data_IF_151689558606
#
_entry.id   IF_151689558606
#
_cell.length_a   1.000
_cell.length_b   1.000
_cell.length_c   1.000
_cell.angle_alpha   90.00
_cell.angle_beta   90.00
_cell.angle_gamma   90.00
#
_symmetry.space_group_name_H-M   'P 1'
#
loop_
_entity.id
_entity.type
_entity.pdbx_description
1 polymer ?
#
# COMPACT_ATOMS: atom_id res chain seq x y z
N UNK A 1 -27.77 17.60 -27.69
CA UNK A 1 -28.27 16.57 -28.10
C UNK A 1 -29.48 15.64 -26.97
N UNK A 2 -30.28 15.18 -27.67
CA UNK A 2 -31.52 14.73 -26.21
C UNK A 2 -31.04 13.79 -25.62
N UNK A 3 -30.82 13.93 -23.81
CA UNK A 3 -30.02 12.63 -23.33
C UNK A 3 -30.80 11.45 -23.63
N UNK A 4 -29.89 10.48 -23.63
CA UNK A 4 -30.89 8.62 -23.68
C UNK A 4 -31.86 8.46 -22.60
N UNK A 5 -31.79 9.03 -20.99
CA UNK A 5 -32.75 9.00 -20.43
C UNK A 5 -34.19 9.91 -20.79
N UNK A 6 -34.12 10.57 -21.43
CA UNK A 6 -35.52 11.69 -22.32
C UNK A 6 -36.78 10.45 -22.42
N UNK A 7 -37.20 10.78 -21.80
CA UNK A 7 -38.58 9.66 -22.09
C UNK A 7 -39.89 11.02 -21.61
N UNK A 8 -39.94 10.94 -20.05
CA UNK A 8 -40.96 11.51 -19.44
C UNK A 8 -40.72 13.15 -19.41
N UNK A 9 -39.57 13.94 -19.33
CA UNK A 9 -39.10 14.97 -19.38
C UNK A 9 -38.51 14.98 -20.92
N UNK A 10 -38.25 16.16 -21.32
CA UNK A 10 -37.62 17.27 -22.64
C UNK A 10 -36.06 16.59 -23.04
N UNK A 11 -35.70 16.20 -21.27
CA UNK A 11 -34.18 16.22 -22.28
C UNK A 11 -33.62 17.44 -21.62
N UNK A 12 -34.27 18.05 -21.70
CA UNK A 12 -33.20 19.12 -21.10
C UNK A 12 -32.97 20.01 -20.31
N UNK A 13 -31.89 20.16 -19.63
CA UNK A 13 -31.11 20.61 -18.62
C UNK A 13 -30.21 21.93 -18.81
N UNK A 14 -30.42 22.75 -17.64
CA UNK A 14 -29.44 24.19 -17.90
C UNK A 14 -27.77 23.45 -17.36
N UNK A 15 -27.13 24.37 -18.40
CA UNK A 15 -25.60 24.07 -18.87
C UNK A 15 -25.09 23.46 -17.22
N UNK A 16 -25.09 24.65 -16.18
CA UNK A 16 -24.34 24.08 -14.70
C UNK A 16 -24.94 23.00 -14.17
N UNK A 17 -26.42 22.25 -14.81
CA UNK A 17 -26.71 21.36 -14.01
C UNK A 17 -26.61 19.77 -14.48
N UNK A 18 -25.97 20.13 -15.71
CA UNK A 18 -24.88 19.15 -16.49
C UNK A 18 -23.63 19.14 -16.11
N UNK A 19 -22.84 20.00 -16.08
CA UNK A 19 -21.56 20.18 -15.20
C UNK A 19 -21.41 19.69 -14.13
N UNK A 20 -21.97 20.03 -12.75
CA UNK A 20 -22.80 19.68 -11.89
C UNK A 20 -22.71 17.68 -11.63
N UNK A 21 -23.43 17.33 -12.74
CA UNK A 21 -23.72 15.77 -12.62
C UNK A 21 -22.87 14.81 -13.36
N UNK A 22 -22.19 15.85 -14.04
CA UNK A 22 -20.87 15.13 -15.06
C UNK A 22 -20.12 13.92 -14.07
N UNK A 23 -19.60 12.75 -14.92
CA UNK A 23 -18.72 12.56 -13.75
C UNK A 23 -17.77 12.03 -14.95
N UNK A 24 -17.45 12.10 -16.25
CA UNK A 24 -16.84 11.89 -17.33
C UNK A 24 -15.18 11.83 -17.23
N UNK A 25 -14.76 13.18 -16.67
CA UNK A 25 -13.63 13.74 -16.07
C UNK A 25 -12.99 12.69 -14.75
N UNK A 26 -13.55 11.97 -14.37
CA UNK A 26 -12.78 10.87 -13.32
C UNK A 26 -13.42 9.61 -13.94
N UNK A 27 -14.45 9.26 -14.58
CA UNK A 27 -14.86 7.77 -14.82
C UNK A 27 -14.23 7.62 -15.87
N UNK A 28 -14.24 8.45 -16.87
CA UNK A 28 -13.61 7.96 -18.20
C UNK A 28 -12.03 6.70 -17.99
N UNK A 29 -11.15 7.17 -16.76
CA UNK A 29 -10.03 6.05 -16.41
C UNK A 29 -10.54 4.60 -16.42
N UNK A 30 -12.45 4.57 -16.51
CA UNK A 30 -12.99 3.05 -16.20
C UNK A 30 -13.21 2.26 -18.08
N UNK A 31 -12.55 3.03 -19.11
CA UNK A 31 -13.33 2.66 -20.27
C UNK A 31 -13.27 1.59 -20.56
N UNK A 32 -12.07 0.79 -20.27
CA UNK A 32 -11.47 -0.49 -20.46
C UNK A 32 -12.68 -1.61 -19.40
N UNK A 33 -13.08 -1.52 -18.79
CA UNK A 33 -13.78 -2.09 -17.86
C UNK A 33 -15.48 -2.04 -18.36
N UNK A 34 -15.51 -0.88 -18.26
CA UNK A 34 -16.91 -1.11 -19.07
C UNK A 34 -17.27 -1.34 -20.74
N UNK A 35 -16.15 -1.38 -21.53
CA UNK A 35 -16.62 -2.06 -22.48
C UNK A 35 -16.28 -3.56 -22.40
N UNK A 36 -15.18 -4.03 -21.58
CA UNK A 36 -15.00 -5.56 -21.51
C UNK A 36 -16.18 -6.34 -20.62
N UNK A 37 -16.78 -5.20 -19.72
CA UNK A 37 -18.11 -6.00 -19.02
C UNK A 37 -19.47 -5.91 -20.29
N UNK A 38 -19.55 -4.57 -21.07
CA UNK A 38 -20.58 -5.16 -22.10
C UNK A 38 -19.97 -5.87 -23.10
N UNK A 39 -19.09 -6.26 -23.30
CA UNK A 39 -18.99 -7.67 -24.19
C UNK A 39 -19.18 -8.67 -23.54
N UNK A 40 -19.18 -8.97 -22.41
CA UNK A 40 -19.61 -10.30 -21.97
C UNK A 40 -21.07 -9.94 -21.52
N UNK A 41 -21.70 -9.04 -21.56
CA UNK A 41 -22.96 -9.01 -21.51
C UNK A 41 -23.61 -8.95 -22.62
N UNK A 42 -23.49 -8.42 -24.08
CA UNK A 42 -23.61 -8.76 -25.49
C UNK A 42 -23.74 -10.29 -25.10
N UNK A 43 -22.81 -11.20 -25.35
CA UNK A 43 -22.41 -12.62 -25.10
C UNK A 43 -23.69 -13.18 -24.26
N UNK A 44 -23.54 -13.07 -23.04
CA UNK A 44 -24.92 -13.73 -22.45
C UNK A 44 -25.94 -13.08 -23.23
N UNK A 45 -26.47 -11.86 -23.45
CA UNK A 45 -27.82 -12.09 -24.04
C UNK A 45 -28.05 -12.66 -25.23
N UNK A 46 -27.17 -13.34 -25.67
CA UNK A 46 -27.56 -14.01 -27.22
C UNK A 46 -27.26 -15.63 -26.74
N UNK A 47 -26.55 -16.26 -25.56
CA UNK A 47 -26.52 -17.21 -25.02
C UNK A 47 -27.94 -17.55 -24.36
N UNK A 48 -28.91 -16.57 -23.95
CA UNK A 48 -30.22 -16.43 -23.56
C UNK A 48 -30.92 -16.42 -24.37
N UNK A 49 -30.37 -16.42 -25.78
CA UNK A 49 -31.67 -16.15 -26.77
C UNK A 49 -32.70 -14.70 -26.77
N UNK A 50 -31.68 -14.04 -26.03
CA UNK A 50 -33.01 -12.11 -25.93
C UNK A 50 -32.00 -11.42 -26.87
N UNK A 51 -31.26 -11.26 -27.89
CA UNK A 51 -30.79 -11.10 -28.91
C UNK A 51 -30.22 -12.09 -29.85
N UNK A 52 -30.27 -11.93 -31.33
CA UNK A 52 -29.61 -13.11 -31.97
C UNK A 52 -28.24 -13.28 -31.59
N UNK A 53 -27.34 -14.53 -31.87
CA UNK A 53 -26.15 -14.31 -32.34
C UNK A 53 -25.26 -13.31 -33.28
N UNK A 54 -26.05 -12.75 -33.93
CA UNK A 54 -25.10 -11.97 -35.28
C UNK A 54 -25.12 -10.35 -34.48
N UNK A 55 -26.52 -10.56 -33.87
CA UNK A 55 -26.39 -9.05 -33.27
C UNK A 55 -25.37 -9.24 -31.92
N UNK A 56 -24.94 -9.99 -30.97
CA UNK A 56 -23.97 -9.91 -29.96
C UNK A 56 -22.69 -10.15 -30.55
N UNK A 57 -22.34 -10.62 -31.84
CA UNK A 57 -20.91 -10.84 -32.73
C UNK A 57 -20.81 -9.15 -33.33
N UNK A 58 -21.61 -8.36 -33.56
CA UNK A 58 -21.43 -7.05 -34.12
C UNK A 58 -21.11 -6.31 -32.86
N UNK A 59 -22.11 -5.92 -31.71
CA UNK A 59 -21.81 -5.45 -30.52
C UNK A 59 -20.63 -5.84 -30.07
N UNK A 60 -19.79 -6.93 -29.84
CA UNK A 60 -18.68 -7.26 -29.21
C UNK A 60 -17.25 -6.78 -30.38
N UNK A 61 -17.78 -7.02 -31.44
CA UNK A 61 -16.80 -6.47 -32.85
C UNK A 61 -16.72 -4.85 -32.62
N UNK A 62 -17.93 -3.93 -32.79
CA UNK A 62 -18.02 -2.80 -32.61
C UNK A 62 -17.18 -2.07 -31.29
N UNK A 63 -17.95 -3.00 -30.10
CA UNK A 63 -17.07 -2.49 -28.40
C UNK A 63 -15.40 -2.68 -28.28
N UNK A 64 -15.30 -3.66 -29.70
CA UNK A 64 -13.30 -4.13 -29.48
C UNK A 64 -12.57 -3.41 -30.84
N UNK A 65 -13.87 -2.33 -31.22
CA UNK A 65 -12.84 -1.27 -32.44
C UNK A 65 -12.99 -0.14 -31.42
N UNK A 66 -13.95 -0.07 -30.53
CA UNK A 66 -14.09 1.13 -29.80
C UNK A 66 -12.70 1.00 -28.44
N UNK A 67 -12.27 0.34 -28.11
CA UNK A 67 -11.31 -0.03 -26.89
C UNK A 67 -10.45 0.26 -27.82
N UNK A 68 -10.02 -0.39 -29.45
CA UNK A 68 -8.77 -0.33 -29.73
C UNK A 68 -8.50 0.90 -29.93
N UNK A 69 -9.61 1.68 -30.39
CA UNK A 69 -9.51 2.92 -31.10
C UNK A 69 -9.34 4.01 -29.86
N UNK A 70 -9.61 3.86 -28.81
CA UNK A 70 -9.27 4.65 -27.34
C UNK A 70 -7.82 4.65 -27.25
N UNK A 71 -7.75 2.68 -27.45
CA UNK A 71 -5.93 2.87 -26.61
C UNK A 71 -5.02 3.43 -27.46
N UNK A 72 -5.24 3.63 -28.83
CA UNK A 72 -4.89 4.01 -29.82
C UNK A 72 -4.51 5.12 -30.06
N UNK A 73 -5.31 6.17 -29.45
CA UNK A 73 -5.71 7.74 -29.16
C UNK A 73 -6.76 8.17 -30.39
N UNK A 74 -6.76 7.53 -31.67
CA UNK A 74 -7.60 7.60 -32.83
C UNK A 74 -9.15 7.86 -32.58
N UNK A 75 -9.44 7.71 -31.20
CA UNK A 75 -10.82 8.10 -31.16
C UNK A 75 -10.53 8.89 -29.52
N UNK A 76 -11.12 9.91 -29.53
CA UNK A 76 -11.16 10.63 -28.15
C UNK A 76 -11.97 11.09 -27.11
N UNK A 77 -12.44 10.73 -25.97
CA UNK A 77 -13.39 10.84 -24.96
C UNK A 77 -13.99 11.74 -24.74
N UNK A 78 -15.05 12.27 -25.76
CA UNK A 78 -15.77 13.79 -25.43
C UNK A 78 -16.37 13.67 -24.06
N UNK A 79 -15.72 14.87 -23.57
CA UNK A 79 -15.73 15.15 -22.48
C UNK A 79 -17.37 16.10 -22.30
N UNK A 80 -17.98 15.94 -23.03
CA UNK A 80 -19.50 16.88 -22.97
C UNK A 80 -20.83 15.92 -23.01
N UNK A 81 -19.90 13.96 -22.83
CA UNK A 81 -20.87 12.86 -22.19
C UNK A 81 -21.32 13.17 -20.49
N UNK A 82 -22.55 12.95 -20.10
CA UNK A 82 -22.62 12.49 -18.82
C UNK A 82 -21.28 11.68 -17.97
N UNK A 83 -21.11 11.03 -18.83
CA UNK A 83 -19.99 9.63 -17.87
C UNK A 83 -19.79 8.54 -19.45
N UNK A 84 -18.76 7.94 -18.74
CA UNK A 84 -17.81 7.17 -19.87
C UNK A 84 -19.24 5.78 -20.27
N UNK A 85 -20.03 5.36 -19.84
CA UNK A 85 -21.03 4.39 -20.32
C UNK A 85 -21.71 4.84 -21.48
N UNK A 86 -22.10 6.09 -21.16
CA UNK A 86 -23.19 7.40 -22.41
C UNK A 86 -21.74 7.30 -23.27
N UNK A 87 -20.46 8.01 -23.46
CA UNK A 87 -19.96 8.11 -24.06
C UNK A 87 -19.50 6.35 -24.94
N UNK A 88 -19.37 5.71 -24.51
CA UNK A 88 -19.01 4.56 -24.92
C UNK A 88 -20.44 3.88 -25.75
N UNK A 89 -21.85 3.87 -25.40
CA UNK A 89 -22.80 3.27 -25.64
C UNK A 89 -23.12 4.03 -26.72
N UNK A 90 -22.88 6.03 -27.31
CA UNK A 90 -23.05 6.69 -28.10
C UNK A 90 -22.23 6.14 -29.70
N UNK A 91 -21.10 5.97 -28.98
CA UNK A 91 -20.05 5.47 -30.09
C UNK A 91 -20.50 4.52 -30.83
N UNK A 92 -21.03 3.22 -29.85
CA UNK A 92 -21.21 2.09 -30.53
C UNK A 92 -22.65 1.73 -31.17
N UNK A 93 -23.47 2.71 -30.65
CA UNK A 93 -24.94 3.36 -31.14
C UNK A 93 -24.60 4.20 -32.98
N UNK A 94 -23.50 5.04 -32.81
CA UNK A 94 -23.35 5.56 -33.89
C UNK A 94 -22.55 4.47 -34.79
N UNK A 95 -22.10 3.55 -34.45
CA UNK A 95 -21.70 2.91 -36.07
C UNK A 95 -22.30 1.29 -35.88
N UNK A 96 -23.35 1.23 -35.07
CA UNK A 96 -24.26 -0.04 -35.55
C UNK A 96 -25.37 0.48 -35.88
N UNK A 97 -26.19 1.53 -35.38
CA UNK A 97 -27.73 1.69 -35.56
C UNK A 97 -28.36 1.47 -34.52
N UNK A 98 -29.72 0.47 -34.97
CA UNK A 98 -30.34 0.11 -33.64
C UNK A 98 -29.59 -1.36 -33.58
N UNK A 99 -28.88 -2.07 -33.56
CA UNK A 99 -27.94 -3.23 -33.41
C UNK A 99 -27.40 -2.36 -32.02
N UNK A 100 -26.54 -1.58 -32.37
CA UNK A 100 -26.29 -0.38 -30.99
C UNK A 100 -26.81 -0.58 -29.87
N UNK A 101 -28.01 0.15 -29.92
CA UNK A 101 -29.43 0.06 -28.92
C UNK A 101 -29.92 -1.05 -27.75
N UNK A 102 -29.28 -2.51 -28.97
CA UNK A 102 -29.32 -3.60 -27.78
C UNK A 102 -28.73 -3.93 -26.68
N UNK A 103 -27.54 -3.18 -26.77
CA UNK A 103 -26.67 -3.63 -25.73
C UNK A 103 -26.93 -3.34 -24.51
N UNK A 104 -28.43 -2.61 -24.33
CA UNK A 104 -28.60 -1.72 -22.62
C UNK A 104 -29.67 -2.97 -22.01
N UNK A 105 -30.46 -3.58 -23.24
CA UNK A 105 -31.14 -4.97 -22.83
C UNK A 105 -31.04 -5.59 -21.44
N UNK A 106 -31.64 -5.64 -20.33
CA UNK A 106 -31.44 -6.69 -19.53
C UNK A 106 -31.13 -5.90 -18.38
N UNK A 107 -30.05 -4.61 -18.30
CA UNK A 107 -28.99 -3.97 -17.93
C UNK A 107 -29.75 -2.60 -17.26
N UNK A 108 -29.14 -1.98 -15.94
CA UNK A 108 -29.37 -0.88 -15.28
C UNK A 108 -27.83 0.34 -15.26
N UNK A 109 -27.97 1.30 -15.22
CA UNK A 109 -26.64 2.37 -15.34
C UNK A 109 -26.04 2.11 -13.55
N UNK A 110 -26.55 0.86 -12.54
CA UNK A 110 -26.41 0.91 -11.41
C UNK A 110 -25.79 -0.60 -11.05
N UNK A 111 -26.38 -1.33 -12.19
CA UNK A 111 -25.00 -2.80 -11.61
C UNK A 111 -23.74 -2.65 -12.93
N UNK A 112 -23.84 -1.26 -13.83
CA UNK A 112 -22.82 -1.64 -14.74
C UNK A 112 -21.74 -0.47 -13.80
N UNK A 113 -21.97 0.51 -13.68
CA UNK A 113 -20.99 1.23 -12.45
C UNK A 113 -20.65 0.00 -11.35
N UNK A 114 -21.46 0.05 -10.84
CA UNK A 114 -20.79 -1.11 -9.48
C UNK A 114 -20.18 -2.52 -10.24
N UNK A 115 -20.34 -2.67 -11.45
CA UNK A 115 -19.25 -4.16 -11.99
C UNK A 115 -18.01 -2.93 -12.16
N UNK A 116 -18.03 -2.02 -12.66
CA UNK A 116 -17.10 -1.27 -13.68
C UNK A 116 -15.78 -0.67 -12.46
N UNK A 117 -16.39 -0.47 -11.76
CA UNK A 117 -15.64 0.58 -10.37
C UNK A 117 -14.88 -1.06 -9.39
N UNK A 118 -15.49 -2.38 -9.57
CA UNK A 118 -15.44 -3.68 -9.01
C UNK A 118 -13.83 -3.96 -9.94
N UNK A 119 -14.01 -4.00 -11.34
CA UNK A 119 -13.21 -4.50 -11.93
C UNK A 119 -11.81 -3.83 -12.20
N UNK A 120 -12.27 -2.26 -11.79
CA UNK A 120 -11.00 -1.60 -12.43
C UNK A 120 -10.30 -1.53 -11.04
N UNK A 121 -10.66 -1.68 -9.42
CA UNK A 121 -10.19 -1.66 -8.01
C UNK A 121 -9.27 -2.75 -7.87
N UNK A 122 -9.90 -3.87 -8.55
CA UNK A 122 -9.64 -5.34 -8.61
C UNK A 122 -8.48 -5.37 -8.88
N UNK A 123 -7.89 -4.29 -10.21
CA UNK A 123 -6.57 -4.17 -11.26
C UNK A 123 -5.72 -3.68 -10.36
N UNK A 124 -6.19 -1.89 -9.52
CA UNK A 124 -5.34 -0.88 -8.93
C UNK A 124 -4.92 -1.91 -7.71
N UNK A 125 -5.73 -2.85 -7.35
CA UNK A 125 -5.09 -3.58 -6.11
C UNK A 125 -4.05 -4.79 -6.59
N UNK A 126 -4.53 -5.44 -7.49
CA UNK A 126 -2.88 -6.12 -8.00
C UNK A 126 -1.72 -5.42 -8.58
N UNK A 127 -2.05 -4.18 -8.56
CA UNK A 127 -0.73 -3.18 -9.20
C UNK A 127 -0.46 -2.57 -7.67
N UNK A 128 -1.07 -2.19 -7.18
CA UNK A 128 -0.11 -2.15 -5.58
C UNK A 128 0.26 -3.09 -5.26
N UNK A 129 -0.63 -4.41 -5.53
CA UNK A 129 0.44 -5.40 -4.31
C UNK A 129 1.34 -5.93 -4.87
N UNK A 130 1.60 -6.09 -5.99
CA UNK A 130 2.82 -6.20 -6.56
C UNK A 130 4.06 -4.22 -6.99
N UNK A 131 3.42 -3.25 -6.63
CA UNK A 131 4.78 -2.50 -5.84
C UNK A 131 5.29 -2.88 -4.52
N UNK A 132 4.38 -3.12 -3.65
CA UNK A 132 4.40 -3.54 -2.23
C UNK A 132 5.43 -5.35 -2.20
N UNK A 133 5.78 -6.06 -3.21
CA UNK A 133 6.50 -6.93 -3.45
C UNK A 133 7.71 -6.02 -3.38
N UNK A 134 7.98 -5.16 -4.48
CA UNK A 134 9.10 -4.69 -5.14
C UNK A 134 9.78 -4.45 -3.72
N UNK A 135 9.02 -3.10 -2.97
CA UNK A 135 9.50 -2.40 -1.89
C UNK A 135 10.48 -3.50 -0.94
N UNK A 136 9.23 -4.63 -0.70
CA UNK A 136 9.69 -5.60 0.38
C UNK A 136 11.16 -6.42 -0.43
N UNK A 137 11.17 -6.55 -1.70
CA UNK A 137 12.58 -7.35 -2.16
C UNK A 137 13.35 -5.77 -1.94
N UNK A 138 13.24 -4.85 -2.30
CA UNK A 138 14.65 -3.90 -1.78
C UNK A 138 14.77 -3.80 -0.85
N UNK A 139 14.09 -3.49 0.53
CA UNK A 139 14.17 -3.52 1.64
C UNK A 139 14.75 -4.63 2.46
N UNK A 140 14.55 -6.20 1.60
CA UNK A 140 14.94 -7.31 2.12
C UNK A 140 16.76 -7.25 1.68
N UNK A 141 17.15 -7.05 0.17
CA UNK A 141 18.01 -6.78 0.10
C UNK A 141 19.03 -5.84 0.99
N UNK A 142 18.41 -4.81 0.66
CA UNK A 142 19.40 -4.09 1.92
C UNK A 142 19.63 -4.55 3.26
N UNK A 143 18.95 -5.28 3.86
CA UNK A 143 18.33 -6.25 4.66
C UNK A 143 19.98 -6.88 4.90
N UNK A 144 20.01 -7.64 3.87
CA UNK A 144 20.84 -8.32 3.25
C UNK A 144 22.53 -7.95 3.18
N UNK A 145 22.51 -6.99 2.65
CA UNK A 145 23.59 -5.70 2.71
C UNK A 145 24.52 -5.45 4.11
N UNK A 146 22.95 -5.05 5.38
CA UNK A 146 23.43 -4.85 6.32
C UNK A 146 23.22 -5.67 7.25
N UNK A 147 23.72 -6.80 7.19
CA UNK A 147 22.93 -8.36 8.50
C UNK A 147 23.75 -7.94 9.42
N UNK A 148 24.76 -7.24 9.29
CA UNK A 148 25.81 -7.44 10.57
C UNK A 148 26.54 -5.80 11.16
N UNK A 149 26.05 -4.74 10.07
CA UNK A 149 26.08 -3.71 10.45
C UNK A 149 25.39 -3.53 11.92
N UNK A 150 25.92 -2.89 13.25
CA UNK A 150 25.49 -2.35 14.44
C UNK A 150 24.95 -1.24 14.49
N UNK A 151 23.74 -1.09 15.10
CA UNK A 151 23.00 0.05 14.92
C UNK A 151 22.54 -0.02 16.16
N UNK A 152 22.53 1.09 17.13
CA UNK A 152 21.65 1.25 18.45
C UNK A 152 19.88 1.19 18.16
N UNK A 153 19.46 0.22 19.13
CA UNK A 153 18.08 -0.08 18.87
C UNK A 153 17.42 1.17 19.88
N UNK A 154 16.62 1.75 19.71
CA UNK A 154 16.07 2.52 20.73
C UNK A 154 14.62 2.63 21.32
N UNK A 155 14.41 2.46 22.37
CA UNK A 155 12.79 3.04 22.44
C UNK A 155 12.74 4.45 23.30
N UNK A 156 11.82 4.87 23.28
CA UNK A 156 11.41 6.83 23.74
C UNK A 156 12.31 7.12 23.06
N UNK A 157 12.96 6.73 21.98
CA UNK A 157 14.24 7.57 20.84
C UNK A 157 15.55 7.94 22.23
N UNK A 158 15.50 6.60 23.00
CA UNK A 158 16.89 6.29 23.96
C UNK A 158 17.73 4.97 23.18
N UNK A 159 18.49 5.49 23.24
CA UNK A 159 19.84 4.44 23.21
C UNK A 159 19.13 3.14 24.29
N UNK A 160 18.92 2.16 23.60
CA UNK A 160 17.97 0.92 24.30
C UNK A 160 19.55 -0.21 24.32
N UNK A 161 19.33 -0.95 22.92
CA UNK A 161 20.20 -2.59 23.10
C UNK A 161 20.70 -2.70 21.50
N UNK A 162 21.71 -3.05 21.81
CA UNK A 162 22.53 -3.38 20.20
C UNK A 162 21.44 -4.06 19.36
N UNK A 163 21.29 -4.08 18.09
CA UNK A 163 20.98 -4.46 16.83
C UNK A 163 21.65 -4.16 15.68
N UNK A 164 20.67 -5.12 14.78
CA UNK A 164 21.69 -4.56 13.51
C UNK A 164 20.54 -3.71 12.44
N UNK A 165 21.19 -3.42 12.05
CA UNK A 165 20.16 -2.43 10.53
C UNK A 165 19.87 -3.48 9.81
N UNK A 166 20.04 -4.53 9.42
CA UNK A 166 19.27 -5.69 8.70
C UNK A 166 18.29 -6.15 9.93
N UNK A 167 18.58 -6.19 10.62
CA UNK A 167 16.95 -6.52 11.79
C UNK A 167 16.26 -5.60 11.76
N UNK A 168 16.57 -4.08 11.49
CA UNK A 168 15.50 -2.97 11.72
C UNK A 168 14.97 -2.68 10.50
N UNK A 169 15.54 -3.11 9.34
CA UNK A 169 14.82 -3.32 8.16
C UNK A 169 14.10 -4.34 7.98
N UNK A 170 14.28 -5.51 8.31
CA UNK A 170 13.30 -6.42 7.93
C UNK A 170 11.99 -6.33 9.33
N UNK A 171 12.00 -5.43 10.33
CA UNK A 171 10.83 -5.42 10.99
C UNK A 171 9.90 -4.41 10.04
N UNK A 172 10.94 -3.93 9.14
CA UNK A 172 9.16 -3.16 7.76
C UNK A 172 9.25 -4.24 7.21
N UNK A 173 10.06 -5.16 6.90
CA UNK A 173 9.60 -5.87 5.37
C UNK A 173 8.28 -7.18 5.89
N UNK A 174 8.31 -7.09 7.24
CA UNK A 174 7.03 -7.83 8.03
C UNK A 174 5.57 -7.06 8.20
N UNK A 175 5.71 -5.52 8.09
CA UNK A 175 4.52 -5.06 7.85
C UNK A 175 4.33 -4.80 6.33
N UNK A 176 5.16 -4.76 5.71
CA UNK A 176 5.01 -4.68 4.28
C UNK A 176 3.69 -5.95 3.56
N UNK A 177 4.54 -6.94 4.59
CA UNK A 177 3.98 -8.38 4.09
C UNK A 177 2.74 -8.41 4.54
N UNK A 178 2.48 -8.31 6.02
CA UNK A 178 0.51 -7.68 6.06
C UNK A 178 0.09 -7.12 5.63
N UNK A 179 0.55 -5.59 4.85
CA UNK A 179 -0.34 -5.51 4.08
C UNK A 179 -0.31 -5.54 2.87
N UNK A 180 0.49 -6.98 2.13
CA UNK A 180 -0.22 -7.87 0.94
C UNK A 180 -1.29 -8.64 1.16
N UNK A 181 -1.11 -8.62 2.28
CA UNK A 181 -2.29 -10.01 2.97
C UNK A 181 -3.45 -8.99 2.93
N UNK A 182 -3.67 -8.23 3.24
CA UNK A 182 -4.60 -6.96 3.73
C UNK A 182 -4.98 -6.85 2.15
N UNK A 183 -4.77 -6.17 1.22
CA UNK A 183 -4.82 -6.50 -0.27
C UNK A 183 -5.42 -7.49 -0.54
N UNK A 184 -4.79 -8.81 -0.19
CA UNK A 184 -5.51 -9.82 -0.85
C UNK A 184 -6.70 -10.30 -0.46
N UNK A 185 -7.29 -9.94 1.18
CA UNK A 185 -8.27 -10.17 1.68
C UNK A 185 -9.17 -9.30 1.21
N UNK A 186 -8.96 -8.35 0.97
CA UNK A 186 -10.25 -6.85 0.09
C UNK A 186 -10.32 -7.40 -0.99
N UNK A 187 -9.44 -7.62 -1.91
CA UNK A 187 -9.51 -8.32 -3.30
C UNK A 187 -10.56 -9.60 -3.48
N UNK A 188 -10.24 -10.74 -2.57
CA UNK A 188 -11.12 -11.54 -2.59
C UNK A 188 -12.63 -11.20 -2.19
N UNK A 189 -12.87 -9.83 -1.55
CA UNK A 189 -14.11 -9.95 -0.84
C UNK A 189 -14.68 -9.00 -2.08
N UNK A 190 -14.02 -8.32 -2.89
CA UNK A 190 -14.33 -7.17 -4.14
C UNK A 190 -14.91 -8.41 -5.15
N UNK A 191 -14.34 -9.37 -5.36
CA UNK A 191 -14.05 -10.15 -6.38
C UNK A 191 -15.54 -11.40 -6.26
N UNK A 192 -16.80 -10.35 -6.57
CA UNK A 192 -18.38 -10.64 -6.33
C UNK A 192 -18.81 -9.54 -7.81
N UNK A 193 -19.70 -10.23 -9.17
CA UNK A 193 -20.04 -9.61 -9.92
C UNK A 193 -21.17 -9.52 -9.66
N UNK A 194 -21.73 -8.00 -9.10
CA UNK A 194 -23.33 -7.66 -9.51
C UNK A 194 -24.19 -7.08 -10.75
N UNK A 195 -23.21 -7.55 -11.96
CA UNK A 195 -23.99 -7.37 -13.06
C UNK A 195 -25.22 -8.45 -13.31
N UNK A 196 -26.37 -7.93 -13.58
CA UNK A 196 -27.97 -8.84 -13.55
C UNK A 196 -28.65 -8.20 -12.69
N UNK A 197 -27.94 -7.40 -11.36
CA UNK A 197 -28.87 -6.54 -9.99
C UNK A 197 -29.65 -5.64 -10.94
N UNK A 198 -29.45 -5.43 -11.83
CA UNK A 198 -30.39 -4.23 -12.94
C UNK A 198 -30.08 -2.80 -11.69
N UNK A 199 -31.40 -1.92 -11.65
CA UNK A 199 -31.48 -1.38 -10.80
C UNK A 199 -31.66 -1.24 -8.99
N UNK A 200 -32.03 -2.33 -8.69
CA UNK A 200 -32.08 -2.95 -7.62
C UNK A 200 -32.95 -4.50 -7.25
N UNK A 201 -33.48 -4.88 -8.17
CA UNK A 201 -34.59 -5.90 -8.05
C UNK A 201 -34.77 -6.83 -9.09
N UNK A 202 -33.07 -6.91 -9.65
CA UNK A 202 -32.72 -7.93 -11.20
C UNK A 202 -33.82 -7.90 -11.88
N UNK A 203 -34.19 -8.50 -12.69
CA UNK A 203 -34.46 -8.21 -14.11
C UNK A 203 -35.55 -9.66 -14.65
N UNK A 204 -36.37 -9.32 -15.27
CA UNK A 204 -37.42 -10.56 -15.51
C UNK A 204 -37.18 -11.02 -16.55
N UNK A 205 -35.94 -10.92 -17.36
CA UNK A 205 -35.13 -11.58 -18.34
C UNK A 205 -34.79 -12.79 -17.62
N UNK A 206 -34.18 -13.75 -18.86
CA UNK A 206 -34.01 -15.35 -17.80
C UNK A 206 -32.32 -15.02 -18.22
N UNK A 207 -31.56 -13.99 -17.47
CA UNK A 207 -30.15 -13.89 -17.65
C UNK A 207 -29.40 -14.77 -16.91
N UNK A 208 -28.26 -15.49 -17.80
CA UNK A 208 -27.33 -15.90 -16.71
C UNK A 208 -26.04 -14.86 -16.02
N UNK A 209 -25.97 -14.82 -15.09
CA UNK A 209 -25.43 -13.57 -14.26
C UNK A 209 -24.03 -14.71 -13.77
N UNK A 210 -23.98 -15.96 -13.88
CA UNK A 210 -22.61 -16.78 -13.56
C UNK A 210 -21.93 -16.91 -14.99
N UNK A 211 -22.60 -16.70 -16.21
CA UNK A 211 -21.78 -17.06 -17.39
C UNK A 211 -21.44 -15.67 -17.45
N UNK A 212 -21.82 -13.91 -17.38
CA UNK A 212 -21.30 -13.05 -17.33
C UNK A 212 -19.94 -13.17 -16.41
N UNK A 213 -19.86 -13.43 -15.27
CA UNK A 213 -19.51 -13.33 -13.76
C UNK A 213 -18.08 -14.26 -14.04
N UNK A 214 -18.15 -15.31 -14.81
CA UNK A 214 -16.85 -16.48 -15.29
C UNK A 214 -15.76 -15.83 -16.24
N UNK A 215 -16.85 -15.03 -17.12
CA UNK A 215 -16.10 -14.21 -18.58
C UNK A 215 -15.52 -13.21 -17.87
N UNK A 216 -15.81 -12.66 -16.67
CA UNK A 216 -15.17 -11.43 -16.60
C UNK A 216 -14.09 -11.78 -14.93
N UNK A 217 -13.82 -12.72 -15.03
CA UNK A 217 -13.08 -13.30 -13.99
C UNK A 217 -13.42 -13.10 -12.39
N UNK A 218 -14.67 -13.31 -12.15
CA UNK A 218 -15.31 -12.97 -10.56
C UNK A 218 -15.16 -14.45 -10.09
N UNK A 219 -15.31 -14.36 -8.82
CA UNK A 219 -15.06 -15.70 -7.79
C UNK A 219 -16.82 -16.04 -7.77
N UNK A 220 -17.46 -15.79 -7.99
CA UNK A 220 -19.08 -15.69 -7.72
C UNK A 220 -19.74 -14.11 -7.51
N UNK A 221 -21.30 -14.66 -7.48
CA UNK A 221 -22.06 -13.24 -7.49
C UNK A 221 -22.57 -12.32 -6.00
N UNK A 222 -22.82 -11.01 -6.33
CA UNK A 222 -23.64 -10.45 -5.32
C UNK A 222 -24.90 -11.27 -5.34
N UNK A 223 -25.17 -11.98 -4.22
CA UNK A 223 -26.23 -12.68 -3.78
C UNK A 223 -27.67 -11.90 -3.75
N UNK A 224 -27.60 -10.57 -3.05
CA UNK A 224 -28.87 -9.57 -3.17
C UNK A 224 -28.64 -8.34 -3.94
N UNK A 225 -29.53 -8.43 -5.14
CA UNK A 225 -29.63 -7.39 -5.75
C UNK A 225 -29.49 -5.66 -5.50
N UNK A 226 -30.55 -5.82 -4.36
CA UNK A 226 -30.44 -4.17 -3.90
C UNK A 226 -28.89 -4.01 -3.27
N UNK A 227 -28.39 -4.94 -2.38
CA UNK A 227 -26.57 -4.99 -1.91
C UNK A 227 -26.39 -4.89 -2.84
N UNK A 228 -26.38 -5.83 -4.32
CA UNK A 228 -25.10 -5.70 -5.16
C UNK A 228 -24.82 -4.30 -6.09
N UNK A 229 -25.65 -2.87 -5.68
CA UNK A 229 -25.82 -2.11 -6.86
C UNK A 229 -25.22 -0.91 -5.14
N UNK A 230 -25.83 -1.52 -4.10
CA UNK A 230 -25.87 -0.60 -3.05
C UNK A 230 -24.11 -0.39 -2.50
N UNK A 231 -23.70 -1.47 -2.33
CA UNK A 231 -22.27 -2.02 -1.39
C UNK A 231 -20.74 -1.37 -1.97
N UNK A 232 -20.57 -0.45 -1.03
CA UNK A 232 -18.87 0.25 -1.29
C UNK A 232 -18.36 -0.15 -0.22
N UNK A 233 -18.57 -1.74 0.37
CA UNK A 233 -17.44 -1.74 1.78
C UNK A 233 -16.25 -1.88 0.89
N UNK A 234 -15.78 -2.57 -0.04
CA UNK A 234 -14.86 -2.72 -0.88
C UNK A 234 -14.01 -1.40 -1.11
N UNK A 235 -14.57 -0.52 -1.75
CA UNK A 235 -13.95 0.61 -2.06
C UNK A 235 -13.41 1.40 -0.43
N UNK A 236 -14.46 1.18 0.90
CA UNK A 236 -13.73 1.41 2.19
C UNK A 236 -12.90 0.64 2.98
N UNK A 237 -12.53 -0.40 2.49
CA UNK A 237 -11.84 -1.84 2.76
C UNK A 237 -10.23 -1.68 2.12
N UNK A 238 -10.59 -1.18 0.96
CA UNK A 238 -9.08 -0.59 0.11
C UNK A 238 -8.10 0.16 0.76
N UNK A 239 -9.79 1.43 1.01
CA UNK A 239 -8.88 3.06 1.57
C UNK A 239 -8.40 2.37 2.96
N UNK A 240 -8.72 1.69 3.50
CA UNK A 240 -8.31 1.55 4.73
C UNK A 240 -7.18 0.34 4.44
N UNK A 241 -6.93 -0.18 3.71
CA UNK A 241 -6.04 -1.25 4.28
C UNK A 241 -4.41 -0.29 3.42
N UNK A 242 -4.90 0.91 2.23
CA UNK A 242 -3.77 1.85 2.07
C UNK A 242 -3.76 2.69 2.62
N UNK A 243 -4.35 3.23 3.93
CA UNK A 243 -4.02 4.14 5.06
C UNK A 243 -3.39 3.64 6.04
N UNK A 244 -3.32 1.87 6.22
CA UNK A 244 -2.54 1.26 7.22
C UNK A 244 -0.89 1.36 5.99
N UNK A 245 -0.98 1.00 5.52
CA UNK A 245 0.42 0.89 4.26
C UNK A 245 0.73 2.23 4.31
N UNK A 246 0.27 3.31 4.07
CA UNK A 246 0.82 4.64 4.32
C UNK A 246 1.36 5.18 5.82
N UNK A 247 1.06 4.68 6.22
CA UNK A 247 0.61 4.29 8.06
C UNK A 247 2.11 4.30 8.22
N UNK A 248 2.47 2.86 7.74
CA UNK A 248 4.07 2.37 7.79
C UNK A 248 4.86 2.83 6.60
N UNK A 249 4.78 3.42 5.61
CA UNK A 249 5.42 4.48 5.26
C UNK A 249 6.02 5.21 5.77
N UNK A 250 4.70 6.06 6.21
CA UNK A 250 5.11 7.69 6.97
C UNK A 250 6.05 7.03 8.43
N UNK A 251 6.04 5.85 8.68
CA UNK A 251 6.96 5.43 10.02
C UNK A 251 8.42 5.14 9.75
N UNK A 252 8.78 4.50 8.16
CA UNK A 252 9.37 4.88 7.93
C UNK A 252 10.29 5.86 7.34
N UNK A 253 9.54 6.49 6.29
CA UNK A 253 9.85 7.96 6.03
C UNK A 253 10.57 8.81 7.49
N UNK A 254 10.11 8.84 8.56
CA UNK A 254 10.28 9.66 9.86
C UNK A 254 11.74 8.87 10.19
N UNK A 255 12.00 7.82 10.06
CA UNK A 255 13.48 6.93 10.72
C UNK A 255 14.50 7.49 9.73
N UNK A 256 14.24 7.38 8.60
CA UNK A 256 14.69 7.90 7.63
C UNK A 256 15.31 9.52 7.62
N UNK A 257 14.24 10.25 7.64
CA UNK A 257 14.73 11.30 7.41
C UNK A 257 15.56 11.90 8.99
N UNK A 258 15.31 11.28 10.63
CA UNK A 258 16.34 11.09 11.17
C UNK A 258 17.22 10.72 11.15
N UNK A 259 17.58 9.77 10.68
CA UNK A 259 19.25 8.77 10.24
C UNK A 259 19.67 9.62 9.13
N UNK A 260 19.02 10.50 8.62
CA UNK A 260 20.08 11.35 7.04
C UNK A 260 20.54 12.56 8.19
N UNK A 261 19.82 13.26 8.95
CA UNK A 261 20.22 13.92 9.33
C UNK A 261 21.82 14.38 9.91
N UNK A 262 22.32 15.42 10.12
CA UNK A 262 23.63 15.88 10.57
C UNK A 262 23.68 15.32 11.75
N UNK A 263 22.63 15.51 12.67
CA UNK A 263 22.78 14.08 14.01
C UNK A 263 23.48 13.28 13.69
N UNK A 264 22.60 12.23 13.51
CA UNK A 264 22.75 11.23 13.49
C UNK A 264 23.82 10.60 12.32
N UNK A 265 23.04 10.91 10.69
CA UNK A 265 24.34 10.25 10.13
C UNK A 265 24.47 8.93 9.84
N UNK A 266 23.15 8.38 10.09
CA UNK A 266 23.29 6.69 9.72
C UNK A 266 22.93 6.41 8.10
N UNK A 267 22.37 7.62 7.79
CA UNK A 267 22.36 6.54 6.30
C UNK A 267 22.28 8.15 5.37
N UNK A 268 23.11 7.68 4.23
CA UNK A 268 22.95 8.69 3.38
C UNK A 268 22.25 8.17 1.76
N UNK A 269 21.22 9.11 1.44
CA UNK A 269 19.81 9.34 0.48
C UNK A 269 21.12 9.67 -0.91
N UNK A 270 20.54 8.91 -1.90
CA UNK A 270 21.27 9.23 -2.99
C UNK A 270 20.60 10.79 -3.64
N UNK A 271 21.53 11.18 -4.47
CA UNK A 271 21.00 12.76 -5.11
C UNK A 271 19.92 12.94 -5.88
N UNK A 272 19.91 11.45 -6.60
CA UNK A 272 18.49 11.18 -7.27
C UNK A 272 16.74 11.36 -5.85
N UNK A 273 16.95 11.02 -5.08
CA UNK A 273 15.74 11.00 -4.17
C UNK A 273 15.94 12.11 -3.23
N UNK A 274 16.61 13.07 -3.49
CA UNK A 274 17.33 14.37 -2.29
C UNK A 274 17.16 15.46 -3.01
N UNK A 275 16.95 16.52 -2.24
CA UNK A 275 17.25 18.09 -2.94
C UNK A 275 17.95 19.37 -2.15
N UNK A 276 18.56 19.93 -2.59
CA UNK A 276 19.67 21.06 -2.28
C UNK A 276 19.12 22.16 -1.98
N UNK A 277 19.78 23.25 -1.88
CA UNK A 277 19.24 24.57 -1.10
C UNK A 277 19.73 25.68 -2.00
N UNK A 278 19.33 26.60 -2.70
CA UNK A 278 19.41 27.57 -3.64
C UNK A 278 20.48 28.73 -3.27
N UNK A 279 20.13 28.15 -1.80
CA UNK A 279 21.32 29.65 -0.83
C UNK A 279 22.37 28.81 -0.12
N UNK A 280 22.05 27.45 0.33
CA UNK A 280 23.05 26.91 1.24
C UNK A 280 23.20 25.81 0.60
N UNK A 281 24.76 25.79 0.06
CA UNK A 281 25.18 24.49 -1.00
C UNK A 281 25.64 23.44 -0.22
N UNK A 282 25.81 23.22 1.55
CA UNK A 282 26.00 22.31 1.68
C UNK A 282 24.72 21.30 2.41
N UNK A 283 23.37 21.99 2.11
CA UNK A 283 22.44 21.41 2.42
C UNK A 283 21.62 20.25 1.57
N UNK A 284 21.37 18.90 2.20
CA UNK A 284 21.24 17.70 1.25
C UNK A 284 19.77 17.54 2.04
N UNK A 285 18.31 17.43 1.32
CA UNK A 285 17.13 17.47 2.01
C UNK A 285 16.22 16.35 1.83
N UNK A 286 15.90 15.38 2.48
CA UNK A 286 15.29 14.16 2.67
C UNK A 286 14.12 14.19 1.84
N UNK A 287 13.18 15.04 0.89
CA UNK A 287 12.41 15.81 0.64
C UNK A 287 11.41 14.70 0.31
N UNK A 288 12.01 13.30 -0.52
CA UNK A 288 11.12 12.17 -1.03
C UNK A 288 10.09 11.55 0.22
N UNK A 289 11.06 11.30 1.47
CA UNK A 289 10.69 10.85 2.47
C UNK A 289 9.59 11.57 2.99
N UNK A 290 9.91 12.93 3.38
CA UNK A 290 8.91 13.82 3.98
C UNK A 290 7.66 13.81 3.04
N UNK A 291 7.96 14.12 1.69
CA UNK A 291 6.52 13.99 1.04
C UNK A 291 5.72 12.78 1.08
N UNK A 292 6.03 11.48 1.37
CA UNK A 292 5.44 10.56 1.62
C UNK A 292 4.90 10.48 3.09
N UNK A 293 5.41 10.92 4.18
CA UNK A 293 5.07 11.29 5.62
C UNK A 293 3.86 12.18 5.07
N UNK A 294 3.93 13.12 4.54
CA UNK A 294 2.83 14.10 4.52
C UNK A 294 1.57 13.89 3.77
N UNK A 295 1.84 12.93 2.13
CA UNK A 295 0.95 12.52 1.55
C UNK A 295 0.02 11.11 2.37
N UNK A 296 0.46 10.64 3.65
CA UNK A 296 -0.34 9.82 4.45
C UNK A 296 -2.10 10.38 4.84
N UNK A 297 -1.32 11.59 5.45
CA UNK A 297 -2.40 12.54 5.61
C UNK A 297 -3.70 12.50 4.51
N UNK A 298 -2.95 12.98 2.75
CA UNK A 298 -4.23 13.03 2.20
C UNK A 298 -4.79 11.31 1.99
N UNK A 299 -4.54 10.45 2.11
CA UNK A 299 -5.33 9.32 1.67
C UNK A 299 -5.68 8.96 3.07
N UNK A 300 -5.69 8.90 4.18
CA UNK A 300 -7.14 9.40 5.25
C UNK A 300 -7.95 10.13 5.62
N UNK A 301 -7.38 11.54 4.58
CA UNK A 301 -8.65 12.38 3.99
C UNK A 301 -9.63 11.35 3.13
N UNK A 302 -8.97 10.96 2.30
CA UNK A 302 -10.27 10.16 1.14
C UNK A 302 -10.86 9.26 2.01
N UNK A 303 -10.08 8.48 3.04
CA UNK A 303 -10.94 7.48 3.48
C UNK A 303 -11.93 7.93 4.54
N UNK A 304 -11.93 9.03 4.83
CA UNK A 304 -12.66 9.95 5.61
C UNK A 304 -13.65 10.41 4.92
N UNK A 305 -13.52 11.18 3.48
CA UNK A 305 -14.14 11.40 2.87
C UNK A 305 -15.33 10.30 2.26
N UNK A 306 -15.32 9.44 2.22
CA UNK A 306 -15.55 8.08 1.77
C UNK A 306 -16.84 7.74 2.57
N UNK A 307 -16.42 7.33 3.69
CA UNK A 307 -16.83 7.21 4.80
C UNK A 307 -17.88 7.63 5.54
N UNK A 308 -17.79 9.49 5.62
CA UNK A 308 -18.73 10.50 5.53
C UNK A 308 -19.72 10.36 4.53
N UNK A 309 -19.75 10.21 3.09
CA UNK A 309 -20.53 10.15 2.02
C UNK A 309 -21.30 8.57 2.26
N UNK A 310 -21.15 8.01 2.30
CA UNK A 310 -21.72 6.74 2.61
C UNK A 310 -22.65 6.88 3.77
N UNK A 311 -22.43 7.42 4.96
CA UNK A 311 -22.72 7.00 6.25
C UNK A 311 -24.30 7.52 5.80
N UNK A 312 -25.31 6.94 6.41
CA UNK A 312 -26.80 7.56 6.81
C UNK A 312 -27.60 7.36 4.85
N UNK A 313 -26.85 6.83 3.92
CA UNK A 313 -27.61 6.38 2.51
C UNK A 313 -28.53 5.30 2.92
N UNK A 314 -29.40 5.64 2.25
CA UNK A 314 -30.99 4.86 1.95
C UNK A 314 -30.26 3.72 0.91
N UNK A 315 -30.76 2.31 1.25
CA UNK A 315 -30.26 1.26 0.16
C UNK A 315 -30.25 1.75 -1.38
N UNK A 316 -30.16 0.71 -2.21
CA UNK A 316 -30.03 0.80 -3.72
C UNK A 316 -28.72 1.98 -3.84
N UNK A 317 -28.95 3.17 -5.03
CA UNK A 317 -28.41 4.14 -5.53
C UNK A 317 -28.63 5.15 -5.28
N UNK A 318 -27.90 6.32 -4.62
CA UNK A 318 -27.84 7.75 -4.78
C UNK A 318 -26.82 8.18 -5.76
N UNK A 319 -27.43 9.20 -5.85
CA UNK A 319 -26.40 10.29 -6.58
C UNK A 319 -24.76 10.57 -5.77
N UNK A 320 -25.28 10.55 -4.64
CA UNK A 320 -24.15 10.95 -3.71
C UNK A 320 -22.77 9.59 -3.89
N UNK A 321 -23.04 8.55 -4.16
CA UNK A 321 -22.19 7.34 -4.69
C UNK A 321 -20.93 7.63 -5.85
N UNK A 322 -21.82 8.66 -6.57
CA UNK A 322 -20.50 9.26 -7.79
C UNK A 322 -19.71 9.92 -6.61
N UNK A 323 -19.34 10.34 -5.74
CA UNK A 323 -18.29 10.66 -4.99
C UNK A 323 -17.24 9.67 -4.67
N UNK A 324 -17.93 8.60 -4.54
CA UNK A 324 -16.99 7.60 -4.19
C UNK A 324 -15.70 6.91 -5.13
N UNK A 325 -15.66 7.31 -6.06
CA UNK A 325 -14.77 7.37 -7.25
C UNK A 325 -13.26 8.27 -7.20
N UNK A 326 -13.80 9.39 -7.24
CA UNK A 326 -12.26 10.52 -6.84
C UNK A 326 -11.45 10.62 -5.83
N UNK A 327 -12.17 9.99 -4.49
CA UNK A 327 -11.51 9.86 -3.17
C UNK A 327 -10.77 8.16 -3.23
N UNK A 328 -10.81 7.25 -3.82
CA UNK A 328 -10.51 5.98 -4.16
C UNK A 328 -9.11 6.07 -5.08
N UNK A 329 -9.72 7.01 -6.50
CA UNK A 329 -8.81 6.61 -7.39
C UNK A 329 -7.28 7.48 -6.87
N UNK A 330 -8.09 8.93 -6.35
CA UNK A 330 -6.51 9.95 -5.54
C UNK A 330 -5.96 8.97 -4.54
N UNK A 331 -6.48 8.03 -3.95
CA UNK A 331 -5.59 7.12 -2.81
C UNK A 331 -5.00 6.54 -3.61
N UNK A 332 -5.33 5.46 -4.70
CA UNK A 332 -4.61 4.68 -5.70
C UNK A 332 -3.53 5.05 -6.21
N UNK A 333 -3.92 5.95 -6.83
CA UNK A 333 -2.55 7.04 -7.41
C UNK A 333 -1.54 7.30 -6.62
N UNK A 334 -1.58 8.60 -5.30
CA UNK A 334 -0.89 8.75 -4.18
C UNK A 334 0.02 7.26 -4.01
N UNK A 335 -0.54 6.53 -3.58
CA UNK A 335 -0.31 5.16 -3.05
C UNK A 335 0.61 4.88 -4.09
N UNK A 336 0.39 4.41 -4.97
CA UNK A 336 1.23 4.14 -6.09
C UNK A 336 2.69 4.74 -6.41
N UNK A 337 2.52 6.05 -6.82
CA UNK A 337 3.62 7.39 -6.79
C UNK A 337 4.55 7.00 -5.34
N UNK A 338 3.89 7.11 -4.08
CA UNK A 338 4.32 6.85 -3.22
C UNK A 338 5.99 5.37 -2.81
N UNK A 339 4.84 4.58 -3.36
CA UNK A 339 5.59 3.00 -3.86
C UNK A 339 7.50 3.43 -4.69
N UNK A 340 6.74 3.80 -5.92
CA UNK A 340 7.57 3.77 -6.55
C UNK A 340 8.44 4.75 -6.40
N UNK A 341 8.78 5.55 -5.67
CA UNK A 341 9.53 6.63 -5.15
C UNK A 341 9.82 6.05 -3.36
N UNK A 342 9.77 5.52 -2.92
CA UNK A 342 10.16 4.56 -1.87
C UNK A 342 11.28 3.90 -2.19
N UNK A 343 10.51 2.98 -3.01
CA UNK A 343 11.62 1.21 -3.38
C UNK A 343 12.84 1.83 -3.67
N UNK A 344 12.64 3.41 -5.04
CA UNK A 344 14.10 3.93 -5.47
C UNK A 344 15.23 4.55 -4.40
N UNK A 345 14.58 4.84 -3.68
CA UNK A 345 15.32 5.71 -2.18
C UNK A 345 15.81 4.43 -1.56
N UNK A 346 15.00 3.35 -1.13
CA UNK A 346 15.64 2.73 -0.38
C UNK A 346 16.80 1.60 -1.59
N UNK A 347 16.62 1.31 -2.68
CA UNK A 347 17.66 0.64 -3.50
C UNK A 347 18.79 1.15 -3.52
N UNK A 348 18.49 2.38 -3.54
CA UNK A 348 20.03 3.70 -3.35
C UNK A 348 20.52 4.17 -2.42
N UNK A 349 19.98 3.61 -0.76
CA UNK A 349 20.41 4.25 0.54
C UNK A 349 21.85 3.38 0.79
N UNK A 350 22.32 4.17 1.11
CA UNK A 350 23.60 4.06 1.99
C UNK A 350 23.94 3.85 3.82
N UNK A 351 23.70 3.00 4.39
CA UNK A 351 24.07 2.83 5.62
C UNK A 351 25.95 3.36 5.97
N UNK A 352 26.12 4.09 6.86
CA UNK A 352 27.07 4.64 7.59
C UNK A 352 27.47 3.87 9.24
N UNK A 353 28.02 2.67 8.71
CA UNK A 353 28.48 1.64 9.55
C UNK A 353 29.18 2.21 10.57
N UNK A 354 29.93 3.06 10.31
CA UNK A 354 30.86 3.40 11.37
C UNK A 354 30.25 4.68 12.72
N UNK A 355 29.89 5.15 12.00
CA UNK A 355 28.37 6.44 12.28
C UNK A 355 27.71 5.71 13.78
N UNK A 356 26.79 4.61 12.97
CA UNK A 356 26.02 3.62 13.87
C UNK A 356 26.84 2.81 14.76
N UNK A 357 28.02 2.32 14.66
CA UNK A 357 28.73 1.80 15.60
C UNK A 357 29.29 2.47 16.74
N UNK A 358 29.50 3.74 16.31
CA UNK A 358 30.00 4.97 17.44
C UNK A 358 28.85 5.14 18.43
N UNK A 359 28.02 5.45 18.10
CA UNK A 359 26.32 5.66 18.54
C UNK A 359 26.10 4.39 19.34
N UNK A 360 26.30 3.43 18.69
CA UNK A 360 26.21 2.04 19.84
C UNK A 360 26.83 2.27 21.04
N UNK A 361 28.24 2.31 20.86
CA UNK A 361 29.23 2.51 21.83
C UNK A 361 29.30 3.67 23.19
N UNK A 362 29.01 4.79 22.37
CA UNK A 362 28.21 5.99 23.44
C UNK A 362 27.05 5.65 24.03
N UNK A 363 26.56 5.05 23.55
CA UNK A 363 25.30 4.83 24.18
C UNK A 363 24.75 3.77 25.48
N UNK A 364 26.28 3.21 25.69
CA UNK A 364 26.31 1.96 26.68
C UNK A 364 25.19 0.82 26.57
N UNK A 365 24.69 0.52 25.77
CA UNK A 365 23.90 -0.03 25.40
C UNK A 365 23.82 -1.98 25.33
N UNK A 366 25.30 -2.23 25.37
CA UNK A 366 26.23 -3.36 26.04
C UNK A 366 25.64 -3.47 27.37
N UNK A 367 25.24 -2.39 28.75
CA UNK A 367 25.21 -2.45 29.73
C UNK A 367 24.78 -3.83 30.37
N UNK A 368 23.26 -4.50 29.42
CA UNK A 368 22.45 -5.32 30.29
C UNK A 368 23.11 -6.43 29.96
N UNK A 369 24.34 -6.69 28.86
CA UNK A 369 24.77 -7.87 28.54
C UNK A 369 25.90 -7.64 29.89
N UNK A 370 26.62 -6.63 30.02
CA UNK A 370 27.21 -6.76 31.33
C UNK A 370 26.96 -6.98 32.86
N UNK A 371 26.14 -6.86 32.90
CA UNK A 371 24.60 -7.33 34.24
C UNK A 371 24.51 -8.68 33.78
N UNK A 372 23.95 -9.37 32.74
CA UNK A 372 23.91 -10.68 32.29
C UNK A 372 25.27 -11.56 32.38
N UNK A 373 26.39 -10.93 32.53
CA UNK A 373 27.83 -11.64 32.59
C UNK A 373 27.99 -11.55 33.71
N UNK A 374 27.65 -10.63 35.09
CA UNK A 374 27.63 -11.13 36.26
C UNK A 374 26.75 -12.39 36.64
N UNK A 375 25.47 -12.05 36.80
CA UNK A 375 24.70 -12.87 36.60
C UNK A 375 24.90 -14.39 36.37
N UNK A 376 25.61 -14.39 34.88
CA UNK A 376 25.94 -16.11 34.66
C UNK A 376 27.26 -16.95 35.31
N UNK A 377 28.38 -15.58 36.36
CA UNK A 377 28.75 -16.09 37.29
C UNK A 377 28.25 -16.07 38.34
N UNK A 378 27.05 -16.29 38.70
CA UNK A 378 26.17 -16.30 40.16
C UNK A 378 25.76 -15.51 40.87
N UNK A 379 26.28 -14.17 40.38
CA UNK A 379 25.56 -13.09 41.30
C UNK A 379 24.52 -12.84 40.84
N UNK A 380 22.78 -12.05 41.99
CA UNK A 380 21.58 -11.74 41.82
C UNK A 380 21.22 -10.81 40.79
N UNK A 381 21.04 -10.71 39.74
CA UNK A 381 20.47 -9.69 38.64
C UNK A 381 20.38 -8.42 39.43
N UNK A 382 19.58 -8.19 40.65
CA UNK A 382 19.49 -6.62 40.99
C UNK A 382 21.17 -6.10 41.62
N UNK A 383 21.65 -7.14 42.00
CA UNK A 383 22.95 -6.52 42.81
C UNK A 383 23.58 -6.36 40.84
N UNK A 384 23.81 -7.20 40.29
CA UNK A 384 24.84 -7.38 38.69
C UNK A 384 24.07 -6.02 38.11
N UNK A 385 22.86 -5.36 37.99
CA UNK A 385 21.98 -4.22 37.64
C UNK A 385 23.01 -2.90 38.10
N UNK A 386 22.86 -2.75 39.56
CA UNK A 386 23.68 -1.72 40.32
C UNK A 386 24.54 -1.45 39.34
N UNK A 387 26.19 -2.79 39.92
CA UNK A 387 27.01 -2.66 39.49
C UNK A 387 27.14 -2.18 37.95
N UNK A 388 26.53 -2.67 37.12
CA UNK A 388 26.77 -2.31 36.00
C UNK A 388 26.10 -0.54 35.16
N UNK A 389 25.04 -0.03 36.54
CA UNK A 389 24.67 1.05 36.41
C UNK A 389 25.81 2.56 36.99
N UNK A 390 26.46 1.78 37.94
CA UNK A 390 27.50 2.74 38.83
C UNK A 390 28.97 2.57 37.83
N UNK A 391 29.25 1.53 37.02
CA UNK A 391 30.34 1.42 36.09
C UNK A 391 29.47 2.42 34.44
N UNK A 392 28.67 2.20 34.14
CA UNK A 392 28.15 3.09 32.93
C UNK A 392 28.01 4.66 34.01
N UNK A 393 27.69 5.00 35.01
CA UNK A 393 28.40 6.29 35.79
C UNK A 393 29.53 6.72 35.71
N UNK A 394 30.68 6.16 36.08
CA UNK A 394 32.13 6.29 36.09
C UNK A 394 32.50 6.38 34.85
N UNK A 395 32.10 5.37 33.64
CA UNK A 395 32.42 5.97 32.36
C UNK A 395 31.52 7.11 31.46
N UNK A 396 30.68 7.84 32.39
CA UNK A 396 30.45 9.05 31.65
C UNK A 396 31.41 10.02 32.46
N UNK A 397 31.49 10.51 33.55
CA UNK A 397 32.29 10.72 34.19
C UNK A 397 33.92 10.70 33.79
N UNK A 398 34.11 9.82 33.17
CA UNK A 398 35.32 9.73 32.69
C UNK A 398 35.67 9.93 31.54
N UNK A 399 34.58 10.23 30.73
CA UNK A 399 34.37 10.27 29.04
C UNK A 399 35.36 9.48 28.20
N UNK A 400 34.82 7.87 28.59
CA UNK A 400 35.22 6.33 28.13
C UNK A 400 34.04 5.83 27.70
N UNK A 401 34.06 4.75 27.57
CA UNK A 401 33.40 4.00 27.26
C UNK A 401 33.18 2.46 27.72
N UNK A 402 32.42 1.31 27.81
CA UNK A 402 33.08 0.18 28.72
C UNK A 402 33.99 -0.47 28.26
N UNK A 403 34.38 -0.60 26.88
CA UNK A 403 34.92 -1.47 26.25
C UNK A 403 35.93 -0.93 26.17
N UNK A 404 36.50 -0.01 27.09
CA UNK A 404 37.52 0.63 27.08
C UNK A 404 38.10 1.22 28.54
N UNK A 405 37.21 0.42 29.65
CA UNK A 405 37.28 0.97 30.46
C UNK A 405 38.22 0.12 31.14
N UNK A 406 39.14 0.03 31.58
CA UNK A 406 40.61 -0.90 32.50
C UNK A 406 40.11 -2.07 33.54
N UNK A 407 40.00 -3.24 33.33
CA UNK A 407 39.88 -4.18 34.27
C UNK A 407 39.82 -4.06 35.99
N UNK A 408 40.99 -3.21 36.12
CA UNK A 408 41.45 -2.58 37.46
C UNK A 408 39.94 -1.97 38.15
N UNK A 409 38.97 -1.11 37.34
CA UNK A 409 38.23 -0.66 37.66
C UNK A 409 36.62 -1.10 37.57
N UNK A 410 37.08 -2.18 36.84
CA UNK A 410 35.83 -3.17 37.04
C UNK A 410 36.04 -4.35 38.45
N UNK A 411 36.87 -4.50 38.63
CA UNK A 411 37.56 -5.55 39.78
C UNK A 411 37.08 -4.52 40.95
N UNK A 412 37.14 -2.79 41.02
CA UNK A 412 37.20 -2.49 42.02
C UNK A 412 34.95 -2.71 42.89
N UNK A 413 34.36 -3.02 41.97
CA UNK A 413 33.20 -3.24 41.81
C UNK A 413 32.82 -4.67 42.17
N UNK A 414 33.68 -5.77 41.90
CA UNK A 414 33.24 -7.10 41.99
C UNK A 414 34.58 -8.49 41.58
N UNK A 415 34.91 -8.64 42.54
CA UNK A 415 35.97 -10.03 42.04
C UNK A 415 35.85 -11.13 41.30
N UNK A 416 34.40 -10.77 40.34
CA UNK A 416 33.74 -11.66 39.33
C UNK A 416 34.06 -11.67 37.92
N UNK A 417 34.64 -10.14 37.89
CA UNK A 417 34.83 -9.49 36.59
C UNK A 417 36.32 -10.41 36.57
N UNK A 418 36.82 -10.51 34.90
CA UNK A 418 37.81 -11.30 34.73
C UNK A 418 38.26 -10.88 33.28
N UNK A 419 39.06 -10.70 32.72
CA UNK A 419 39.42 -10.32 30.82
C UNK A 419 38.35 -10.78 29.82
N UNK A 420 37.56 -12.03 29.97
CA UNK A 420 36.86 -12.45 29.80
C UNK A 420 35.18 -11.50 29.82
N UNK A 421 35.33 -10.48 30.22
CA UNK A 421 34.56 -9.79 30.09
C UNK A 421 34.32 -8.45 29.27
N UNK A 422 35.59 -8.43 28.20
CA UNK A 422 35.53 -7.36 27.31
C UNK A 422 34.94 -8.58 26.11
N UNK A 423 34.83 -9.87 25.65
CA UNK A 423 34.41 -10.59 24.59
C UNK A 423 32.71 -10.69 25.15
N UNK A 424 32.26 -10.13 26.09
CA UNK A 424 31.37 -10.32 27.12
C UNK A 424 30.32 -9.31 26.62
N UNK A 425 31.07 -7.89 26.53
CA UNK A 425 30.58 -6.38 26.30
C UNK A 425 30.65 -6.02 24.82
N UNK A 426 31.38 -7.17 24.06
CA UNK A 426 31.52 -6.87 22.63
C UNK A 426 30.29 -6.80 22.04
N UNK A 427 29.76 -5.44 21.42
CA UNK A 427 28.85 -5.02 21.06
C UNK A 427 28.16 -6.40 19.97
N UNK A 428 29.58 -6.80 19.19
CA UNK A 428 29.21 -7.86 17.93
C UNK A 428 28.45 -8.92 18.75
N UNK A 429 29.49 -9.65 19.39
CA UNK A 429 28.95 -10.91 20.59
C UNK A 429 27.82 -10.35 21.35
N UNK A 430 27.29 -9.17 21.81
CA UNK A 430 26.07 -9.03 22.25
C UNK A 430 24.75 -9.11 20.89
N UNK A 431 25.32 -9.06 19.86
CA UNK A 431 24.24 -8.98 18.79
C UNK A 431 23.84 -10.63 18.35
N UNK A 432 25.04 -11.49 18.36
CA UNK A 432 25.45 -13.05 18.32
C UNK A 432 25.17 -13.90 18.99
N UNK A 433 25.07 -13.03 20.49
CA UNK A 433 24.22 -14.57 21.19
C UNK A 433 22.56 -14.30 21.09
N UNK A 434 21.64 -13.35 20.48
CA UNK A 434 20.61 -12.94 20.39
C UNK A 434 19.81 -13.93 19.52
N UNK A 435 20.18 -15.38 19.51
CA UNK A 435 19.73 -16.35 18.86
C UNK A 435 17.95 -16.94 18.76
N UNK A 436 17.58 -15.90 20.12
CA UNK A 436 16.24 -16.48 19.77
C UNK A 436 15.33 -16.02 18.63
N UNK A 437 14.24 -16.62 18.18
CA UNK A 437 13.33 -16.92 17.02
C UNK A 437 13.04 -15.21 16.87
N UNK A 438 13.67 -14.64 15.80
CA UNK A 438 12.75 -13.12 15.55
C UNK A 438 14.18 -12.32 16.20
N UNK A 439 15.56 -12.91 16.97
CA UNK A 439 16.61 -12.03 16.98
C UNK A 439 17.26 -11.28 16.38
N UNK A 440 18.15 -10.53 16.83
CA UNK A 440 19.22 -9.68 16.15
C UNK A 440 20.30 -10.43 15.76
N UNK A 441 20.83 -11.48 15.88
CA UNK A 441 21.79 -12.27 15.62
C UNK A 441 21.68 -12.50 13.84
N UNK A 442 23.36 -12.48 13.47
CA UNK A 442 22.88 -12.50 12.04
C UNK A 442 22.05 -13.28 11.22
N UNK A 443 22.20 -14.77 12.38
CA UNK A 443 21.69 -15.75 11.87
C UNK A 443 20.07 -15.96 11.79
N UNK A 444 19.74 -15.03 13.09
CA UNK A 444 17.94 -14.80 12.96
C UNK A 444 17.79 -13.88 11.82
N UNK A 445 18.81 -12.85 11.22
CA UNK A 445 18.33 -11.90 10.20
C UNK A 445 18.29 -12.71 9.29
N UNK A 446 19.29 -13.87 8.57
CA UNK A 446 18.97 -14.18 6.91
C UNK A 446 18.20 -15.38 7.74
N UNK A 447 17.33 -15.85 8.41
CA UNK A 447 16.26 -16.56 8.28
C UNK A 447 14.98 -15.99 8.18
N UNK A 448 15.00 -14.89 8.53
CA UNK A 448 14.28 -13.47 8.41
C UNK A 448 13.75 -13.31 7.22
N UNK A 449 14.91 -13.35 6.45
CA UNK A 449 15.70 -12.87 4.64
C UNK A 449 14.98 -14.37 4.11
N UNK A 450 15.22 -15.15 4.26
CA UNK A 450 14.36 -16.50 3.71
C UNK A 450 13.17 -16.43 4.16
N UNK A 451 12.47 -16.60 5.14
CA UNK A 451 10.76 -16.41 5.22
C UNK A 451 10.87 -15.59 4.14
N UNK A 452 11.01 -14.17 4.15
CA UNK A 452 10.27 -13.22 3.76
C UNK A 452 10.20 -13.31 1.94
N UNK A 453 11.35 -13.87 1.79
CA UNK A 453 11.65 -14.06 -0.13
C UNK A 453 10.89 -15.59 -0.06
N UNK A 454 10.85 -16.44 0.56
CA UNK A 454 9.24 -17.54 0.46
C UNK A 454 7.95 -16.72 0.09
N UNK A 455 7.78 -16.27 0.87
CA UNK A 455 6.29 -15.47 1.19
C UNK A 455 5.85 -14.57 0.16
N UNK A 456 7.19 -14.46 -0.44
CA UNK A 456 7.35 -13.52 -2.15
C UNK A 456 6.83 -14.58 -3.25
N UNK A 457 7.33 -15.59 -3.16
CA UNK A 457 7.05 -16.82 -4.21
C UNK A 457 5.77 -17.14 -4.22
N UNK A 458 5.25 -17.38 -3.15
CA UNK A 458 3.73 -17.79 -2.81
C UNK A 458 2.58 -16.91 -3.20
#
# INVERSE_FOLDING_TARGET
MAKMWAGRTDGITEKIADDFNSSIHFDSRMYRQDIEGSMAHAAMLAARGIITQSDADQLIDGLSQILQDLDNGTLTIDLQCEDIHMFVEQVLTERLGDVGKKLHTARSRNDQVALDIRMYLRGESDEIAALIRQLITAVTDKAEEYRDAILPGYTHLQRAQPITFGHHLMAYAMMLLRDVERLADCRRRMNRSPIGCCALAGTTYDVDRNFEAQRLGFDGLCLNSLDGVSDRDFCVELMSALSILMMHLSRFSEEIILWSSWEFKFVELSDAYTTGSSIMPQKKNPDMAELVRGKTGRVYGDLMALLTTLKGLPLAYNKDMQEDKESVFDACDTVKMCLKVFTGMIETLKANRANMKLAAQKGFINATDLADYLVKKGMPFRTAYKISGQLVAQCIQENTVLEELPLEKYLAHSDLFDNDLYEAIDLMNCVEKRISQGGTSVASVEEQIRLVREALQA
#
